data_IF_584137999731
#
_entry.id   IF_584137999731
#
_cell.length_a   1.000
_cell.length_b   1.000
_cell.length_c   1.000
_cell.angle_alpha   90.00
_cell.angle_beta   90.00
_cell.angle_gamma   90.00
#
_symmetry.space_group_name_H-M   'P 1'
#
loop_
_entity.id
_entity.type
_entity.pdbx_description
1 polymer ?
#
# COMPACT_ATOMS: atom_id res chain seq x y z
N UNK A 1 -15.47 48.69 72.67
CA UNK A 1 -14.81 48.21 71.92
C UNK A 1 -15.61 47.21 71.02
N UNK A 2 -15.18 47.31 69.50
CA UNK A 2 -15.42 46.62 68.58
C UNK A 2 -16.73 46.29 67.89
N UNK A 3 -16.99 47.61 66.93
CA UNK A 3 -17.83 46.51 65.61
C UNK A 3 -18.12 47.65 64.21
N UNK A 4 -17.14 48.88 64.18
CA UNK A 4 -17.08 49.50 63.12
C UNK A 4 -15.33 49.47 62.31
N UNK A 5 -14.23 48.47 62.49
CA UNK A 5 -13.65 47.73 61.43
C UNK A 5 -13.75 47.29 60.23
N UNK A 6 -14.50 45.96 60.17
CA UNK A 6 -14.70 45.62 58.72
C UNK A 6 -15.20 45.94 57.58
N UNK A 7 -16.14 46.84 57.78
CA UNK A 7 -17.01 48.12 56.75
C UNK A 7 -15.45 48.60 56.00
N UNK A 8 -14.96 49.38 57.00
CA UNK A 8 -13.78 50.24 56.33
C UNK A 8 -12.49 49.50 55.77
N UNK A 9 -12.24 48.22 56.45
CA UNK A 9 -10.97 47.31 55.43
C UNK A 9 -11.03 46.77 54.29
N UNK A 10 -12.56 46.49 54.14
CA UNK A 10 -13.71 45.88 52.79
C UNK A 10 -13.73 47.33 51.83
N UNK A 11 -13.91 48.35 52.30
CA UNK A 11 -14.15 49.85 51.84
C UNK A 11 -12.63 49.91 51.01
N UNK A 12 -11.66 50.32 51.99
CA UNK A 12 -10.18 50.38 51.25
C UNK A 12 -9.76 49.40 50.32
N UNK A 13 -9.86 47.81 50.47
CA UNK A 13 -9.86 47.05 49.69
C UNK A 13 -10.56 47.38 48.09
N UNK A 14 -11.69 47.80 48.23
CA UNK A 14 -12.16 48.20 47.31
C UNK A 14 -11.50 49.28 45.93
N UNK A 15 -11.50 50.23 47.09
CA UNK A 15 -10.52 51.33 46.48
C UNK A 15 -9.26 51.22 45.68
N UNK A 16 -8.48 50.19 46.69
CA UNK A 16 -7.28 49.56 46.09
C UNK A 16 -7.71 49.06 45.10
N UNK A 17 -8.81 48.10 44.39
CA UNK A 17 -9.13 47.46 43.57
C UNK A 17 -9.45 48.54 42.06
N UNK A 18 -10.23 49.49 42.41
CA UNK A 18 -10.30 50.39 41.35
C UNK A 18 -9.23 50.92 41.01
N UNK A 19 -8.24 51.38 41.64
CA UNK A 19 -6.90 51.77 41.29
C UNK A 19 -6.11 51.00 40.25
N UNK A 20 -6.02 49.83 41.10
CA UNK A 20 -5.40 49.01 40.31
C UNK A 20 -5.89 48.71 38.62
N UNK A 21 -7.09 48.05 38.84
CA UNK A 21 -7.77 48.20 37.27
C UNK A 21 -8.02 49.27 36.39
N UNK A 22 -7.84 50.55 37.01
CA UNK A 22 -7.29 51.72 36.08
C UNK A 22 -6.17 51.95 35.68
N UNK A 23 -5.07 51.73 36.62
CA UNK A 23 -3.67 51.70 36.30
C UNK A 23 -3.57 50.21 35.03
N UNK A 24 -3.39 49.28 35.61
CA UNK A 24 -3.74 48.27 34.48
C UNK A 24 -4.51 48.59 32.99
N UNK A 25 -5.42 48.71 33.08
CA UNK A 25 -5.97 49.48 31.52
C UNK A 25 -5.23 50.36 30.91
N UNK A 26 -5.04 51.70 31.79
CA UNK A 26 -3.79 52.85 31.65
C UNK A 26 -2.63 51.99 30.17
N UNK A 27 -1.71 51.37 31.22
CA UNK A 27 -0.56 50.62 30.95
C UNK A 27 -1.16 49.99 29.76
N UNK A 28 -1.90 48.79 29.69
CA UNK A 28 -2.19 48.07 28.46
C UNK A 28 -2.27 48.95 27.16
N UNK A 29 -3.21 50.32 27.18
CA UNK A 29 -3.71 51.52 26.33
C UNK A 29 -2.19 51.76 25.90
N UNK A 30 -1.46 52.27 26.84
CA UNK A 30 -0.01 53.29 26.63
C UNK A 30 0.84 52.18 25.50
N UNK A 31 0.64 50.74 26.01
CA UNK A 31 1.36 49.52 25.26
C UNK A 31 1.27 49.08 24.00
N UNK A 32 -0.31 49.21 23.58
CA UNK A 32 -1.10 49.84 22.33
C UNK A 32 -0.54 50.36 21.83
N UNK A 33 -0.73 51.59 22.13
CA UNK A 33 0.12 53.12 21.23
C UNK A 33 1.64 53.02 21.16
N UNK A 34 2.15 52.60 21.78
CA UNK A 34 3.81 52.40 21.73
C UNK A 34 3.94 51.51 20.78
N UNK A 35 3.07 50.51 20.58
CA UNK A 35 3.21 49.20 19.47
C UNK A 35 2.62 49.74 17.85
N UNK A 36 1.52 50.47 18.27
CA UNK A 36 1.07 51.48 16.69
C UNK A 36 2.28 52.24 16.47
N UNK A 37 3.24 53.12 16.99
CA UNK A 37 4.34 54.12 16.77
C UNK A 37 5.39 53.06 16.10
N UNK A 38 5.86 51.69 16.43
CA UNK A 38 6.76 50.96 16.56
C UNK A 38 6.20 50.33 15.56
N UNK A 39 5.19 50.58 14.41
CA UNK A 39 4.78 49.59 13.12
C UNK A 39 4.81 50.73 12.66
N UNK A 40 4.71 52.12 12.87
CA UNK A 40 4.59 53.11 11.95
C UNK A 40 6.14 53.37 11.59
N UNK A 41 7.02 53.89 12.39
CA UNK A 41 8.39 53.04 12.01
C UNK A 41 8.89 52.50 11.84
N UNK A 42 8.72 51.09 11.98
CA UNK A 42 9.12 50.35 11.12
C UNK A 42 9.60 49.93 9.71
N UNK A 43 7.74 50.97 8.91
CA UNK A 43 7.39 51.20 7.86
C UNK A 43 8.81 52.43 7.10
N UNK A 44 9.36 53.38 8.09
CA UNK A 44 9.83 54.40 8.01
C UNK A 44 11.79 53.93 7.83
N UNK A 45 12.07 52.99 8.80
CA UNK A 45 13.49 52.99 9.08
C UNK A 45 14.24 51.53 7.50
N UNK A 46 15.11 51.75 7.21
CA UNK A 46 15.89 51.39 6.19
C UNK A 46 15.87 49.84 6.68
N UNK A 47 16.04 49.26 5.56
CA UNK A 47 15.95 47.71 5.93
C UNK A 47 17.59 47.05 6.89
N UNK A 48 17.65 46.19 7.72
CA UNK A 48 18.70 46.43 8.25
C UNK A 48 19.13 47.16 9.48
N UNK A 49 18.57 48.14 9.50
CA UNK A 49 18.40 49.09 10.70
C UNK A 49 18.09 49.41 12.18
N UNK A 50 16.76 48.72 11.90
CA UNK A 50 15.46 48.67 12.53
C UNK A 50 16.48 47.95 13.55
N UNK A 51 17.03 46.94 14.03
CA UNK A 51 17.61 46.03 15.90
C UNK A 51 18.82 47.23 16.09
N UNK A 52 19.44 48.48 15.57
CA UNK A 52 19.98 49.32 15.92
C UNK A 52 19.29 50.40 16.48
N UNK A 53 18.32 51.06 15.49
CA UNK A 53 17.50 51.85 16.02
C UNK A 53 16.58 51.78 17.27
N UNK A 54 16.25 50.80 17.73
CA UNK A 54 15.49 50.01 18.55
C UNK A 54 16.28 50.26 19.74
N UNK A 55 17.42 49.76 20.33
CA UNK A 55 18.21 49.87 21.33
C UNK A 55 18.69 51.36 21.58
N UNK A 56 19.29 52.04 20.45
CA UNK A 56 19.91 53.49 20.41
C UNK A 56 18.91 54.49 20.67
N UNK A 57 17.87 54.47 20.28
CA UNK A 57 16.68 55.35 20.09
C UNK A 57 15.06 55.41 20.98
N UNK A 58 15.16 53.78 21.51
CA UNK A 58 14.08 53.64 21.98
C UNK A 58 14.23 52.91 23.11
N UNK A 59 15.44 52.24 23.41
CA UNK A 59 16.01 51.20 24.42
C UNK A 59 15.37 50.14 24.38
N UNK A 60 14.83 49.81 23.57
CA UNK A 60 14.17 48.50 23.28
C UNK A 60 14.52 46.57 22.98
N UNK A 61 14.33 45.75 23.12
CA UNK A 61 14.69 44.41 22.21
C UNK A 61 13.53 44.58 21.52
N UNK A 62 14.21 43.79 20.37
CA UNK A 62 13.25 43.50 19.03
C UNK A 62 12.21 42.56 19.40
N UNK A 63 12.52 41.64 20.54
CA UNK A 63 11.49 40.87 20.98
C UNK A 63 10.40 41.61 21.50
N UNK A 64 10.75 42.24 22.60
CA UNK A 64 9.96 43.20 22.61
C UNK A 64 9.05 44.64 22.34
N UNK A 65 9.96 45.04 21.27
CA UNK A 65 8.94 45.29 19.95
C UNK A 65 8.47 44.99 19.02
N UNK A 66 8.39 43.52 19.05
CA UNK A 66 7.17 42.92 18.21
C UNK A 66 6.31 42.39 18.64
N UNK A 67 6.72 42.29 19.92
CA UNK A 67 5.30 41.56 20.88
C UNK A 67 4.21 42.94 21.42
N UNK A 68 4.77 44.14 21.49
CA UNK A 68 3.87 45.12 21.69
C UNK A 68 3.41 45.46 20.15
N UNK A 69 4.35 45.42 18.82
CA UNK A 69 3.49 45.82 17.65
C UNK A 69 2.18 44.71 17.33
N UNK A 70 2.74 43.30 17.47
CA UNK A 70 1.73 42.02 17.22
C UNK A 70 0.43 42.46 18.40
N UNK A 71 0.46 43.34 19.56
CA UNK A 71 -0.47 43.65 20.51
C UNK A 71 -1.18 44.82 20.01
N UNK A 72 -0.64 45.69 19.21
CA UNK A 72 -1.66 46.40 18.48
C UNK A 72 -2.45 46.35 17.49
N UNK A 73 -1.75 45.37 16.59
CA UNK A 73 -2.21 45.14 15.50
C UNK A 73 -3.74 44.23 15.79
N UNK A 74 -3.30 43.64 16.90
CA UNK A 74 -4.83 42.56 17.45
C UNK A 74 -5.57 42.97 18.35
N UNK A 75 -5.52 44.18 19.18
CA UNK A 75 -6.33 44.64 19.99
C UNK A 75 -6.71 45.96 19.85
N UNK A 76 -5.52 46.81 19.23
CA UNK A 76 -5.33 48.11 18.50
C UNK A 76 -6.10 49.25 17.53
N UNK A 77 -6.31 47.58 16.43
CA UNK A 77 -6.71 48.09 14.76
C UNK A 77 -8.25 48.26 15.46
N UNK A 78 -9.15 48.01 15.95
CA UNK A 78 -10.76 47.65 16.86
C UNK A 78 -11.25 49.00 17.39
N UNK A 79 -10.02 49.57 17.89
CA UNK A 79 -9.90 51.02 18.68
C UNK A 79 -9.81 52.40 17.49
N UNK A 80 -10.00 52.14 16.51
CA UNK A 80 -9.48 52.92 15.40
C UNK A 80 -11.19 53.57 15.02
N UNK A 81 -11.82 54.84 14.98
CA UNK A 81 -12.99 55.46 14.22
C UNK A 81 -12.88 54.26 12.95
N UNK A 82 -12.35 54.47 12.20
CA UNK A 82 -12.88 53.51 10.68
C UNK A 82 -11.93 52.62 10.60
N UNK A 83 -11.87 51.60 11.10
CA UNK A 83 -11.80 49.79 11.23
C UNK A 83 -12.85 49.32 11.19
N UNK A 84 -13.11 48.61 10.06
CA UNK A 84 -14.59 47.64 10.24
C UNK A 84 -14.49 47.20 11.62
N UNK A 85 -15.67 46.80 12.10
CA UNK A 85 -16.01 46.15 13.42
C UNK A 85 -15.39 44.67 13.59
N UNK A 86 -14.20 44.64 14.08
CA UNK A 86 -13.86 42.82 14.46
C UNK A 86 -14.49 42.23 15.41
N UNK A 87 -14.46 40.90 15.39
CA UNK A 87 -15.03 40.42 16.35
C UNK A 87 -15.02 40.82 18.19
N UNK A 88 -14.18 41.50 18.39
CA UNK A 88 -14.41 41.92 20.01
C UNK A 88 -14.49 43.35 19.82
N UNK A 89 -16.01 43.24 20.32
CA UNK A 89 -16.71 44.83 20.69
C UNK A 89 -15.55 45.71 21.33
N UNK A 90 -15.96 46.72 21.08
CA UNK A 90 -15.24 48.03 21.29
C UNK A 90 -15.24 48.34 22.93
N UNK A 91 -15.08 47.02 23.96
CA UNK A 91 -14.14 47.45 24.84
C UNK A 91 -13.91 46.16 25.45
N UNK A 92 -12.39 46.02 24.81
CA UNK A 92 -11.86 45.28 25.50
C UNK A 92 -12.09 44.89 27.15
N UNK A 93 -12.36 43.64 27.59
CA UNK A 93 -12.15 43.28 28.96
C UNK A 93 -11.64 43.75 29.70
N UNK A 94 -11.20 43.96 31.34
CA UNK A 94 -10.28 45.02 31.92
C UNK A 94 -8.94 43.56 32.36
N UNK A 95 -8.35 43.77 31.12
CA UNK A 95 -7.34 42.43 30.81
C UNK A 95 -5.92 43.49 31.22
N UNK A 96 -4.78 43.04 31.96
CA UNK A 96 -3.61 43.43 32.19
C UNK A 96 -2.96 43.24 31.07
N UNK A 97 -1.27 44.11 30.50
CA UNK A 97 -0.47 43.47 29.88
C UNK A 97 -0.31 42.03 29.63
N UNK A 98 -0.36 41.24 30.48
CA UNK A 98 0.30 40.19 30.73
C UNK A 98 -0.81 39.46 30.30
N UNK A 99 -1.85 39.58 30.26
CA UNK A 99 -3.02 38.43 29.87
C UNK A 99 -3.61 38.88 28.53
N UNK A 100 -3.32 39.70 27.97
CA UNK A 100 -3.60 40.22 26.81
C UNK A 100 -2.66 39.43 26.00
N UNK A 101 -1.44 39.76 26.27
CA UNK A 101 0.05 38.78 25.89
C UNK A 101 -0.60 37.06 25.35
N UNK A 102 -1.09 36.83 26.69
CA UNK A 102 -1.24 36.03 26.78
C UNK A 102 -2.54 35.10 25.18
N UNK A 103 -3.19 36.20 25.78
CA UNK A 103 -4.23 36.12 24.46
C UNK A 103 -4.19 36.16 23.24
N UNK A 104 -3.25 36.38 22.93
CA UNK A 104 -2.52 36.34 21.64
C UNK A 104 -1.68 34.88 21.32
N UNK A 105 -2.16 34.11 22.42
CA UNK A 105 -1.83 32.86 22.27
C UNK A 105 -3.13 32.33 21.15
N UNK A 106 -4.19 32.52 21.55
CA UNK A 106 -5.75 31.82 20.98
C UNK A 106 -5.57 32.61 19.45
N UNK A 107 -6.12 32.04 18.72
CA UNK A 107 -6.20 32.20 16.70
C UNK A 107 -7.49 33.14 16.85
N UNK A 108 -6.90 34.27 15.97
CA UNK A 108 -8.11 35.51 15.86
C UNK A 108 -9.57 34.88 16.29
N UNK A 109 -9.69 34.11 15.48
CA UNK A 109 -11.50 33.76 15.28
C UNK A 109 -11.75 33.03 16.43
N UNK A 110 -11.34 32.97 17.14
CA UNK A 110 -11.74 31.98 18.67
C UNK A 110 -11.37 32.77 19.60
N UNK A 111 -10.50 34.01 19.32
CA UNK A 111 -10.24 34.87 20.91
C UNK A 111 -11.53 35.58 21.02
N UNK A 112 -12.54 36.08 20.21
CA UNK A 112 -13.68 36.42 20.71
C UNK A 112 -14.94 35.77 21.55
N UNK A 113 -14.56 34.52 20.99
CA UNK A 113 -15.11 33.42 22.04
C UNK A 113 -14.92 33.12 22.71
N UNK A 114 -13.69 32.77 23.06
CA UNK A 114 -12.41 32.69 24.31
C UNK A 114 -13.16 33.68 25.52
N UNK A 115 -12.75 34.72 25.06
CA UNK A 115 -12.96 36.09 26.09
C UNK A 115 -14.21 36.13 26.33
N UNK A 116 -15.81 35.63 25.93
CA UNK A 116 -16.80 35.57 25.97
C UNK A 116 -16.81 34.47 26.94
N UNK A 117 -16.39 33.51 27.01
CA UNK A 117 -17.03 31.61 27.88
C UNK A 117 -15.51 31.98 29.05
N UNK A 118 -14.90 32.58 29.18
CA UNK A 118 -13.59 32.69 29.99
C UNK A 118 -13.92 33.76 30.72
N UNK A 119 -14.24 33.86 31.85
CA UNK A 119 -13.95 35.47 33.19
C UNK A 119 -12.42 35.57 33.29
N UNK A 120 -11.88 36.11 32.38
CA UNK A 120 -10.07 36.69 32.36
C UNK A 120 -9.84 37.50 33.37
N UNK A 121 -10.88 37.98 34.09
CA UNK A 121 -10.72 39.47 34.81
C UNK A 121 -10.36 38.96 36.05
N UNK A 122 -11.19 37.78 36.36
CA UNK A 122 -11.07 36.98 37.67
C UNK A 122 -9.75 35.84 37.86
N UNK A 123 -9.48 35.65 36.65
CA UNK A 123 -7.91 34.60 36.49
C UNK A 123 -6.80 35.39 36.83
N UNK A 124 -5.73 34.12 37.32
CA UNK A 124 -4.39 33.97 37.55
C UNK A 124 -3.75 34.36 36.28
N UNK A 125 -3.06 34.73 36.36
CA UNK A 125 -1.72 35.03 34.70
C UNK A 125 -1.48 32.81 34.41
N UNK A 126 -1.17 32.52 35.36
CA UNK A 126 -1.17 30.71 35.00
C UNK A 126 -2.24 30.24 34.94
N UNK A 127 -3.31 30.43 35.11
CA UNK A 127 -4.74 29.62 34.83
C UNK A 127 -5.11 30.35 33.38
N UNK A 128 -4.85 31.41 33.10
CA UNK A 128 -5.18 32.16 31.97
C UNK A 128 -4.11 31.20 30.72
N UNK A 129 -2.59 31.05 31.49
CA UNK A 129 -1.74 30.41 30.42
C UNK A 129 -2.35 28.75 30.23
N UNK A 130 -2.87 28.28 31.15
CA UNK A 130 -3.29 26.63 31.19
C UNK A 130 -4.27 26.80 30.17
N UNK A 131 -5.81 27.56 30.44
CA UNK A 131 -6.57 27.42 29.29
C UNK A 131 -6.56 27.82 28.15
N UNK A 132 -5.34 28.83 27.70
CA UNK A 132 -5.23 29.24 26.60
C UNK A 132 -4.59 27.29 25.74
N UNK A 133 -3.27 27.48 26.50
CA UNK A 133 -2.89 26.08 26.11
C UNK A 133 -3.33 24.87 26.09
N UNK A 134 -4.69 24.55 26.91
CA UNK A 134 -5.58 23.15 26.57
C UNK A 134 -5.99 23.31 25.53
N UNK A 135 -6.73 24.67 24.79
CA UNK A 135 -7.44 25.25 23.53
C UNK A 135 -6.22 24.99 22.53
N UNK A 136 -5.02 25.35 22.54
CA UNK A 136 -4.34 25.00 21.67
C UNK A 136 -3.97 23.34 21.40
N UNK A 137 -4.01 22.50 22.46
CA UNK A 137 -4.20 21.43 22.49
C UNK A 137 -5.16 20.76 21.62
N UNK A 138 -6.68 21.53 22.04
CA UNK A 138 -7.65 20.35 21.66
C UNK A 138 -7.86 20.35 20.22
N UNK A 139 -7.14 21.83 19.74
CA UNK A 139 -7.47 22.61 18.28
C UNK A 139 -6.51 21.41 17.39
N UNK A 140 -5.11 21.31 17.73
CA UNK A 140 -3.90 20.21 17.26
C UNK A 140 -4.70 19.02 17.31
N UNK A 141 -5.28 18.52 18.10
CA UNK A 141 -5.82 17.30 18.22
C UNK A 141 -7.38 17.12 16.95
N UNK A 142 -7.72 18.37 17.18
CA UNK A 142 -9.08 18.41 16.23
C UNK A 142 -9.01 18.84 15.11
N UNK A 143 -7.30 19.15 14.28
CA UNK A 143 -6.81 19.33 13.29
C UNK A 143 -6.02 17.57 13.11
N UNK A 144 -5.62 17.06 13.84
CA UNK A 144 -5.03 15.81 13.63
C UNK A 144 -5.65 14.36 13.56
N UNK A 145 -6.67 14.72 13.94
CA UNK A 145 -8.18 13.72 13.81
C UNK A 145 -8.75 14.14 12.26
N UNK A 146 -8.98 15.34 11.85
CA UNK A 146 -9.36 15.63 10.92
C UNK A 146 -8.62 15.25 9.14
N UNK A 147 -7.50 15.13 9.45
CA UNK A 147 -6.52 14.73 8.82
C UNK A 147 -6.67 13.20 8.70
N UNK A 148 -6.60 12.42 9.59
CA UNK A 148 -6.74 11.10 10.04
C UNK A 148 -7.97 10.70 9.41
N UNK A 149 -9.35 11.48 9.91
CA UNK A 149 -10.35 10.91 8.95
C UNK A 149 -10.41 11.26 7.14
N UNK A 150 -10.05 12.52 7.47
CA UNK A 150 -9.69 12.51 5.32
C UNK A 150 -8.70 11.26 4.39
N UNK A 151 -7.82 10.78 5.36
CA UNK A 151 -7.07 9.75 4.62
C UNK A 151 -7.85 8.73 5.12
N UNK A 152 -8.75 7.88 6.17
CA UNK A 152 -8.95 7.15 6.50
C UNK A 152 -10.21 7.07 5.20
N UNK A 153 -11.07 8.05 4.99
CA UNK A 153 -12.54 8.10 4.41
C UNK A 153 -11.16 8.19 2.46
N UNK A 154 -10.18 8.56 2.28
CA UNK A 154 -9.67 8.16 1.05
C UNK A 154 -9.22 6.72 0.72
N UNK A 155 -8.68 5.80 1.93
CA UNK A 155 -8.31 4.50 1.97
C UNK A 155 -9.64 3.59 1.61
N UNK A 156 -10.88 4.16 2.32
CA UNK A 156 -11.76 3.24 2.47
C UNK A 156 -12.88 3.58 0.96
N UNK A 157 -12.69 4.56 -0.15
CA UNK A 157 -12.80 4.71 -1.37
C UNK A 157 -12.17 4.01 -2.24
N UNK A 158 -10.78 3.92 -2.13
CA UNK A 158 -9.55 3.25 -2.67
C UNK A 158 -10.50 1.87 -3.02
N UNK A 159 -10.41 1.14 -1.81
CA UNK A 159 -10.83 -0.31 -1.12
C UNK A 159 -11.90 -0.50 -1.76
N UNK A 160 -13.06 0.33 -2.05
CA UNK A 160 -14.75 0.57 -2.40
C UNK A 160 -14.12 0.24 -3.97
N UNK A 161 -13.29 1.10 -4.59
CA UNK A 161 -12.97 0.91 -6.07
C UNK A 161 -12.47 -0.79 -6.75
N UNK A 162 -11.33 -1.24 -5.75
CA UNK A 162 -10.47 -2.11 -5.41
C UNK A 162 -11.74 -3.47 -5.67
N UNK A 163 -12.62 -3.43 -3.96
CA UNK A 163 -13.28 -4.68 -4.27
C UNK A 163 -14.25 -4.55 -5.83
N UNK A 164 -14.82 -3.53 -6.35
CA UNK A 164 -15.55 -3.42 -7.08
C UNK A 164 -15.15 -3.46 -8.45
N UNK A 165 -13.88 -3.21 -8.57
CA UNK A 165 -13.00 -4.19 -9.95
C UNK A 165 -13.04 -5.54 -9.83
N UNK A 166 -12.22 -6.06 -8.77
CA UNK A 166 -12.11 -7.48 -8.23
C UNK A 166 -13.82 -8.75 -8.72
N UNK A 167 -14.81 -7.44 -8.33
CA UNK A 167 -16.10 -8.50 -8.33
C UNK A 167 -16.59 -8.55 -9.90
N UNK A 168 -15.66 -7.71 -11.19
CA UNK A 168 -16.26 -7.61 -12.40
C UNK A 168 -15.46 -8.78 -12.93
N UNK A 169 -13.93 -8.71 -12.68
CA UNK A 169 -13.24 -9.44 -12.77
C UNK A 169 -13.44 -11.17 -12.57
N UNK A 170 -13.84 -11.42 -11.66
CA UNK A 170 -14.56 -12.70 -10.98
C UNK A 170 -15.53 -13.15 -11.70
N UNK A 171 -16.46 -11.85 -12.55
CA UNK A 171 -17.81 -12.22 -12.74
C UNK A 171 -17.08 -12.89 -14.46
N UNK A 172 -16.19 -12.20 -14.97
CA UNK A 172 -15.52 -12.22 -16.25
C UNK A 172 -14.98 -13.48 -16.58
N UNK A 173 -14.16 -14.11 -15.38
CA UNK A 173 -13.36 -15.26 -15.34
C UNK A 173 -14.56 -16.01 -15.02
N UNK A 174 -15.77 -15.57 -14.06
CA UNK A 174 -16.22 -17.13 -14.06
C UNK A 174 -17.36 -17.22 -15.52
N UNK A 175 -17.74 -16.05 -16.28
CA UNK A 175 -17.90 -16.41 -17.56
C UNK A 175 -17.24 -17.06 -18.69
N UNK A 176 -15.64 -17.14 -18.69
CA UNK A 176 -14.88 -17.51 -19.56
C UNK A 176 -14.80 -19.33 -19.09
N UNK A 177 -14.81 -19.27 -17.97
CA UNK A 177 -14.76 -20.73 -17.18
C UNK A 177 -15.81 -21.59 -17.81
N UNK A 178 -17.12 -20.52 -17.52
CA UNK A 178 -18.73 -21.68 -18.33
C UNK A 178 -17.97 -21.90 -19.64
N UNK A 179 -18.07 -21.20 -20.42
CA UNK A 179 -17.67 -21.45 -22.16
C UNK A 179 -16.32 -22.11 -22.19
N UNK A 180 -15.27 -22.29 -21.78
CA UNK A 180 -14.53 -23.05 -21.74
C UNK A 180 -14.71 -24.81 -21.38
N UNK A 181 -15.95 -24.47 -20.07
CA UNK A 181 -16.30 -26.08 -19.64
C UNK A 181 -17.33 -26.76 -21.07
N UNK A 182 -17.69 -25.69 -21.46
CA UNK A 182 -18.92 -26.15 -22.54
C UNK A 182 -18.05 -26.53 -23.70
N UNK A 183 -16.76 -25.77 -24.26
CA UNK A 183 -15.98 -26.05 -25.45
C UNK A 183 -15.50 -27.33 -25.29
N UNK A 184 -15.03 -27.57 -23.63
CA UNK A 184 -14.19 -29.20 -24.13
C UNK A 184 -15.47 -30.10 -23.51
N UNK A 185 -16.73 -29.85 -23.31
CA UNK A 185 -17.90 -31.07 -23.24
C UNK A 185 -18.38 -31.25 -24.85
N UNK A 186 -18.21 -30.08 -25.98
CA UNK A 186 -18.39 -30.34 -27.22
C UNK A 186 -17.47 -31.22 -27.55
N UNK A 187 -16.13 -30.98 -27.08
CA UNK A 187 -14.65 -31.75 -27.87
C UNK A 187 -15.33 -33.25 -27.57
N UNK A 188 -15.38 -33.07 -26.22
CA UNK A 188 -15.22 -34.54 -25.40
C UNK A 188 -16.64 -35.35 -26.65
N UNK A 189 -17.90 -34.86 -26.70
CA UNK A 189 -18.96 -35.52 -27.84
C UNK A 189 -18.29 -35.82 -28.84
N UNK A 190 -17.79 -35.06 -29.81
CA UNK A 190 -16.98 -34.57 -31.17
C UNK A 190 -16.41 -36.09 -30.97
N UNK A 191 -14.90 -36.45 -30.23
CA UNK A 191 -14.36 -37.30 -30.10
C UNK A 191 -15.13 -38.75 -29.58
N UNK A 192 -16.26 -38.47 -29.13
CA UNK A 192 -17.02 -40.22 -28.84
C UNK A 192 -17.81 -40.08 -30.42
N UNK A 193 -18.10 -39.33 -31.02
CA UNK A 193 -18.65 -39.26 -32.21
C UNK A 193 -17.96 -40.10 -33.38
N UNK A 194 -16.41 -39.39 -33.24
CA UNK A 194 -15.70 -39.94 -34.20
C UNK A 194 -14.90 -41.15 -33.72
N UNK A 195 -15.04 -41.59 -32.43
CA UNK A 195 -14.63 -42.92 -31.83
C UNK A 195 -15.37 -43.67 -32.61
N UNK A 196 -16.51 -43.13 -32.35
CA UNK A 196 -18.08 -44.14 -32.69
C UNK A 196 -18.21 -44.37 -34.24
N UNK A 197 -17.42 -43.65 -35.07
CA UNK A 197 -17.95 -43.55 -36.56
C UNK A 197 -17.21 -45.15 -37.49
N UNK A 198 -18.29 -45.88 -37.87
CA UNK A 198 -18.63 -47.29 -38.81
C UNK A 198 -16.69 -46.91 -39.58
N UNK A 199 -16.73 -45.83 -39.82
CA UNK A 199 -15.21 -45.46 -40.79
C UNK A 199 -13.75 -45.44 -40.32
N UNK A 200 -13.92 -45.20 -38.63
CA UNK A 200 -12.69 -45.12 -38.35
C UNK A 200 -12.77 -46.89 -37.52
N UNK A 201 -13.51 -47.13 -36.84
CA UNK A 201 -14.00 -48.33 -36.65
C UNK A 201 -13.89 -49.81 -37.65
N UNK A 202 -14.04 -49.00 -39.09
CA UNK A 202 -13.30 -50.33 -40.55
C UNK A 202 -11.87 -49.72 -40.42
N UNK A 203 -11.47 -48.44 -40.48
CA UNK A 203 -10.22 -48.57 -40.31
C UNK A 203 -9.16 -49.00 -39.55
N UNK A 204 -9.40 -49.76 -38.48
CA UNK A 204 -9.18 -50.01 -37.28
C UNK A 204 -8.77 -51.36 -37.44
N UNK A 205 -9.79 -52.26 -38.17
CA UNK A 205 -10.74 -53.31 -38.46
C UNK A 205 -9.15 -53.68 -40.02
N UNK A 206 -9.40 -52.84 -40.64
CA UNK A 206 -8.71 -53.02 -41.65
C UNK A 206 -7.14 -52.85 -41.17
N UNK A 207 -6.73 -52.26 -41.15
CA UNK A 207 -5.54 -52.22 -40.16
C UNK A 207 -4.80 -53.03 -39.24
N UNK A 208 -5.80 -54.06 -38.06
CA UNK A 208 -5.09 -55.17 -37.72
C UNK A 208 -5.18 -56.05 -38.10
N UNK A 209 -6.37 -56.41 -39.64
CA UNK A 209 -6.10 -57.80 -40.20
C UNK A 209 -5.14 -57.31 -41.67
N UNK A 210 -4.58 -56.49 -41.80
CA UNK A 210 -3.12 -56.15 -42.36
C UNK A 210 -2.20 -56.28 -41.55
N UNK A 211 -1.92 -56.14 -40.49
CA UNK A 211 -0.82 -56.47 -39.23
C UNK A 211 -0.88 -58.08 -39.29
N UNK A 212 -2.26 -58.75 -39.07
CA UNK A 212 -2.37 -60.25 -39.09
C UNK A 212 -1.86 -60.84 -39.93
N UNK A 213 -2.54 -60.62 -41.72
CA UNK A 213 -2.05 -61.14 -42.56
C UNK A 213 -0.03 -60.54 -42.59
N UNK A 214 0.24 -59.72 -42.80
CA UNK A 214 1.90 -59.29 -42.65
C UNK A 214 2.69 -60.77 -41.61
N UNK A 215 2.13 -61.04 -40.44
CA UNK A 215 2.46 -62.00 -39.44
C UNK A 215 2.50 -63.19 -40.07
N UNK A 216 1.67 -63.50 -40.58
CA UNK A 216 0.92 -64.99 -41.10
C UNK A 216 1.78 -65.48 -42.40
N UNK A 217 1.87 -63.89 -43.06
CA UNK A 217 2.89 -64.00 -44.13
C UNK A 217 4.14 -64.69 -44.12
N UNK A 218 4.55 -63.57 -42.78
CA UNK A 218 6.54 -63.90 -42.60
C UNK A 218 6.29 -65.54 -41.72
N UNK A 219 5.61 -65.44 -40.76
CA UNK A 219 5.75 -66.73 -40.23
C UNK A 219 5.29 -68.28 -41.65
N UNK A 220 4.68 -68.37 -42.14
CA UNK A 220 4.58 -68.53 -43.58
C UNK A 220 5.93 -68.90 -44.23
N UNK A 221 6.35 -68.07 -44.59
CA UNK A 221 8.06 -67.52 -45.38
C UNK A 221 8.67 -68.23 -44.16
N UNK A 222 8.87 -68.17 -43.50
CA UNK A 222 10.05 -68.87 -42.36
C UNK A 222 9.86 -70.12 -42.01
N UNK A 223 8.58 -70.99 -41.98
CA UNK A 223 8.60 -72.15 -41.78
C UNK A 223 9.17 -73.10 -42.94
N UNK A 224 8.24 -72.17 -44.27
CA UNK A 224 8.73 -73.09 -45.88
C UNK A 224 10.63 -72.94 -45.62
N UNK A 225 10.90 -72.39 -45.42
CA UNK A 225 12.56 -72.22 -45.39
C UNK A 225 13.11 -73.24 -44.13
N UNK A 226 12.53 -73.00 -42.97
CA UNK A 226 12.69 -74.54 -41.74
C UNK A 226 12.73 -75.52 -42.73
N UNK A 227 11.28 -76.20 -43.13
CA UNK A 227 11.49 -77.29 -43.97
C UNK A 227 12.47 -77.26 -44.79
N UNK A 228 12.51 -76.76 -46.16
CA UNK A 228 13.73 -76.84 -46.81
C UNK A 228 15.03 -77.02 -46.37
N UNK A 229 15.34 -76.23 -45.29
CA UNK A 229 17.06 -76.56 -44.57
C UNK A 229 16.59 -78.11 -43.75
N UNK A 230 16.05 -78.23 -43.21
CA UNK A 230 16.11 -79.09 -42.56
C UNK A 230 15.75 -80.52 -43.34
N UNK A 231 15.12 -80.51 -44.91
CA UNK A 231 15.29 -81.82 -45.89
C UNK A 231 16.75 -81.36 -46.36
N UNK A 232 17.08 -80.36 -46.84
CA UNK A 232 18.70 -80.53 -47.04
C UNK A 232 19.76 -80.81 -45.90
N UNK A 233 19.29 -80.79 -44.80
CA UNK A 233 19.89 -81.38 -43.75
C UNK A 233 20.10 -83.05 -43.73
N UNK A 234 19.08 -83.53 -43.74
CA UNK A 234 18.95 -84.66 -43.70
C UNK A 234 19.43 -85.43 -45.05
N UNK A 235 19.23 -85.05 -46.16
CA UNK A 235 19.71 -85.57 -47.63
C UNK A 235 21.12 -85.55 -47.51
N UNK A 236 22.07 -84.26 -46.41
CA UNK A 236 23.36 -84.07 -46.25
C UNK A 236 23.96 -85.33 -45.51
N UNK A 237 23.06 -85.66 -44.45
CA UNK A 237 24.00 -86.42 -43.30
C UNK A 237 23.41 -88.04 -43.92
N UNK A 238 22.47 -88.12 -44.47
CA UNK A 238 22.37 -89.29 -45.51
C UNK A 238 23.92 -89.98 -46.19
N UNK A 239 24.05 -88.45 -46.96
CA UNK A 239 25.28 -88.81 -48.16
C UNK A 239 26.72 -89.10 -47.10
N UNK A 240 26.55 -88.52 -46.20
CA UNK A 240 27.88 -88.40 -44.81
C UNK A 240 27.48 -89.84 -44.33
N UNK A 241 26.52 -90.15 -44.05
CA UNK A 241 26.78 -91.35 -43.75
C UNK A 241 26.91 -92.52 -44.78
N UNK A 242 26.62 -92.09 -46.08
CA UNK A 242 26.83 -93.31 -47.08
C UNK A 242 29.23 -93.10 -46.68
N UNK A 243 29.15 -92.27 -47.27
CA UNK A 243 31.17 -91.59 -47.20
C UNK A 243 31.66 -92.37 -45.99
N UNK A 244 30.75 -92.16 -44.88
CA UNK A 244 31.70 -92.83 -43.77
C UNK A 244 31.81 -94.31 -43.76
N UNK A 245 31.11 -94.55 -44.44
CA UNK A 245 31.34 -96.60 -45.10
C UNK A 245 32.34 -96.62 -45.86
N UNK A 246 32.85 -96.28 -46.70
CA UNK A 246 33.86 -95.99 -47.87
C UNK A 246 35.16 -95.74 -47.01
N UNK A 247 34.98 -94.54 -46.84
CA UNK A 247 36.25 -93.51 -46.63
C UNK A 247 36.26 -92.63 -45.02
N UNK A 248 36.66 -93.45 -43.86
CA UNK A 248 36.80 -92.49 -42.35
C UNK A 248 37.44 -90.98 -42.88
N UNK A 249 38.50 -91.42 -43.29
CA UNK A 249 39.84 -89.87 -43.14
C UNK A 249 38.50 -89.24 -44.05
N UNK A 250 38.18 -89.53 -45.21
CA UNK A 250 37.30 -88.20 -46.21
C UNK A 250 36.30 -87.53 -45.42
N UNK A 251 35.35 -88.79 -44.64
CA UNK A 251 34.34 -88.15 -43.61
C UNK A 251 34.44 -87.10 -43.22
N UNK A 252 35.94 -87.52 -42.03
CA UNK A 252 36.14 -86.78 -40.84
C UNK A 252 36.38 -85.28 -41.73
N UNK A 253 36.98 -85.35 -42.91
CA UNK A 253 37.24 -83.76 -43.22
C UNK A 253 35.77 -82.87 -43.76
N UNK A 254 34.92 -83.36 -44.26
CA UNK A 254 33.26 -83.28 -44.72
C UNK A 254 32.42 -82.69 -43.19
N UNK A 255 33.06 -83.54 -42.48
CA UNK A 255 32.50 -83.19 -40.86
C UNK A 255 32.51 -81.81 -40.10
N UNK A 256 33.89 -81.82 -40.58
CA UNK A 256 34.42 -80.72 -39.70
C UNK A 256 34.27 -79.64 -40.71
N UNK A 257 33.89 -79.48 -42.22
CA UNK A 257 33.65 -78.57 -42.77
C UNK A 257 31.92 -78.50 -42.49
N UNK A 258 31.20 -79.47 -42.38
CA UNK A 258 29.68 -79.22 -41.77
C UNK A 258 29.39 -78.32 -40.44
N UNK A 259 30.61 -79.25 -39.65
CA UNK A 259 30.18 -78.55 -38.17
C UNK A 259 30.91 -76.76 -38.21
N UNK A 260 31.95 -76.89 -38.85
CA UNK A 260 32.39 -75.52 -38.72
C UNK A 260 31.38 -74.23 -39.81
N UNK A 261 30.61 -75.05 -40.66
CA UNK A 261 29.48 -73.99 -41.30
C UNK A 261 28.60 -74.27 -40.18
N UNK A 262 27.61 -75.20 -39.46
CA UNK A 262 26.91 -74.92 -38.55
C UNK A 262 27.44 -74.31 -37.27
N UNK A 263 28.70 -73.87 -36.77
CA UNK A 263 29.16 -73.43 -35.44
C UNK A 263 28.95 -71.69 -35.91
N UNK A 264 29.94 -71.24 -37.38
CA UNK A 264 29.81 -69.99 -38.03
C UNK A 264 28.55 -69.04 -38.06
N UNK A 265 27.71 -69.94 -38.22
CA UNK A 265 26.14 -69.43 -38.90
C UNK A 265 25.17 -69.66 -37.75
N UNK A 266 25.75 -70.47 -36.59
CA UNK A 266 25.21 -69.84 -35.13
C UNK A 266 25.76 -68.59 -34.72
N UNK A 267 27.23 -68.76 -34.56
CA UNK A 267 27.48 -67.28 -34.16
C UNK A 267 27.37 -66.57 -35.04
N UNK A 268 27.07 -66.16 -36.22
CA UNK A 268 26.19 -64.79 -36.94
C UNK A 268 24.78 -64.64 -36.50
N UNK A 269 24.61 -65.58 -36.03
CA UNK A 269 23.03 -65.46 -35.61
C UNK A 269 22.67 -64.89 -33.98
N UNK A 270 23.57 -65.31 -33.36
CA UNK A 270 23.79 -64.81 -32.13
C UNK A 270 24.23 -63.09 -31.86
N UNK A 271 25.08 -62.78 -32.77
CA UNK A 271 25.60 -61.39 -33.05
C UNK A 271 24.46 -60.50 -33.39
N UNK A 272 23.28 -60.53 -33.93
CA UNK A 272 22.40 -59.98 -34.43
C UNK A 272 21.04 -60.17 -32.75
#
# INVERSE_FOLDING_TARGET
>A
MGEIIPERTSLIAAEINIIKHQTEKMVLNNFIEIGRRLAEAKGLIKYGEWGKWLKEEVGFSQNRAEKLMRLYEEFGREQSPLGDAGALGRELPNVSYTHALILLGVPEEDRAQFIRDIDIESMTTRELEQAVNEVKQSQKEKTGLQEALAEEKEKSTRLAQERDNLKKEAGDLRKSKQELKQDVEKKILEIKKLAENSNFKSYQRVSNELAAAQIKLLTSKIAFRFEGLEKAFKELSYEMDLLAKVDEQVYGEYAKKLNGFLVKTMEERMRK
#
